data_IF_584626866190
#
_entry.id   IF_584626866190
#
_cell.length_a   1.000
_cell.length_b   1.000
_cell.length_c   1.000
_cell.angle_alpha   90.00
_cell.angle_beta   90.00
_cell.angle_gamma   90.00
#
_symmetry.space_group_name_H-M   'P 1'
#
loop_
_entity.id
_entity.type
_entity.pdbx_description
1 polymer ?
#
# COMPACT_ATOMS: atom_id res chain seq x y z
N UNK A 1 -12.38 6.34 10.68
CA UNK A 1 -13.03 5.27 11.36
C UNK A 1 -12.13 3.82 11.91
N UNK A 2 -11.33 4.17 13.10
CA UNK A 2 -10.83 2.98 13.61
C UNK A 2 -11.93 1.65 13.79
N UNK A 3 -11.24 0.91 13.25
CA UNK A 3 -12.18 -1.09 13.58
C UNK A 3 -10.95 -1.49 14.65
N UNK A 4 -12.04 -2.30 15.22
CA UNK A 4 -10.73 -2.71 16.24
C UNK A 4 -11.32 -4.23 15.64
N UNK A 5 -10.18 -5.53 15.70
CA UNK A 5 -11.09 -6.99 15.70
C UNK A 5 -9.73 -8.09 16.66
N UNK A 6 -9.94 -9.58 16.86
CA UNK A 6 -8.35 -10.37 16.77
C UNK A 6 -7.72 -10.18 16.12
N UNK A 7 -7.96 -10.09 14.95
CA UNK A 7 -6.85 -10.35 13.53
C UNK A 7 -7.95 -9.88 12.75
N UNK A 8 -6.63 -9.21 11.26
CA UNK A 8 -7.35 -8.40 10.39
C UNK A 8 -8.17 -7.20 11.21
N UNK A 9 -7.83 -6.18 11.45
CA UNK A 9 -8.27 -4.77 12.19
C UNK A 9 -9.21 -4.35 11.32
N UNK A 10 -9.17 -3.97 9.87
CA UNK A 10 -9.71 -3.75 8.79
C UNK A 10 -10.27 -4.40 8.29
N UNK A 11 -9.47 -5.62 7.34
CA UNK A 11 -10.00 -6.74 6.48
C UNK A 11 -9.78 -8.35 7.06
N UNK A 12 -10.47 -9.14 7.10
CA UNK A 12 -10.13 -10.32 7.33
C UNK A 12 -10.51 -11.20 6.15
N UNK A 13 -9.62 -11.98 5.41
CA UNK A 13 -9.85 -13.06 4.45
C UNK A 13 -10.12 -14.25 5.04
N UNK A 14 -10.69 -15.14 5.37
CA UNK A 14 -11.25 -16.50 5.55
C UNK A 14 -10.80 -17.55 4.44
N UNK A 15 -11.18 -17.09 3.80
CA UNK A 15 -11.50 -17.54 1.70
C UNK A 15 -11.42 -16.83 0.63
N UNK A 16 -11.57 -17.19 -0.41
CA UNK A 16 -12.09 -16.58 -1.66
C UNK A 16 -11.13 -15.43 -2.27
N UNK A 17 -11.39 -14.76 -3.14
CA UNK A 17 -10.26 -13.84 -3.79
C UNK A 17 -11.13 -12.13 -3.48
N UNK A 18 -9.85 -11.31 -3.14
CA UNK A 18 -10.54 -10.11 -2.78
C UNK A 18 -9.64 -9.31 -3.55
N UNK A 19 -9.85 -7.80 -3.92
CA UNK A 19 -9.23 -7.26 -4.79
C UNK A 19 -9.67 -5.83 -4.22
N UNK A 20 -8.71 -5.36 -4.14
CA UNK A 20 -8.75 -4.05 -3.17
C UNK A 20 -7.94 -3.06 -4.33
N UNK A 21 -8.87 -1.89 -4.65
CA UNK A 21 -8.82 -1.06 -5.71
C UNK A 21 -9.02 0.32 -5.62
N UNK A 22 -7.92 1.53 -5.91
CA UNK A 22 -7.97 3.00 -5.14
C UNK A 22 -8.59 3.11 -3.88
N UNK A 23 -7.74 2.58 -2.68
CA UNK A 23 -8.92 2.18 -1.74
C UNK A 23 -7.60 2.48 -0.41
N UNK A 24 -7.85 3.07 0.72
CA UNK A 24 -7.16 3.53 1.97
C UNK A 24 -7.46 2.40 2.71
N UNK A 25 -6.26 1.44 3.59
CA UNK A 25 -6.82 1.07 4.55
C UNK A 25 -6.27 1.50 5.58
N UNK A 26 -6.64 2.40 6.84
CA UNK A 26 -5.71 3.03 7.69
C UNK A 26 -6.47 3.32 9.11
N UNK A 27 -5.38 3.21 10.11
CA UNK A 27 -5.90 3.54 11.74
C UNK A 27 -7.15 2.62 11.84
N UNK A 28 -6.59 1.13 11.75
CA UNK A 28 -7.45 -0.44 11.85
C UNK A 28 -6.22 -0.74 13.27
N UNK A 29 -6.82 -1.59 13.64
CA UNK A 29 -6.54 -2.00 14.95
C UNK A 29 -6.69 -3.57 15.51
N UNK A 30 -5.74 -4.45 15.63
CA UNK A 30 -6.24 -5.96 16.09
C UNK A 30 -5.00 -5.96 17.00
N UNK A 31 -5.44 -6.97 17.94
CA UNK A 31 -5.43 -7.25 19.17
C UNK A 31 -4.18 -8.41 19.07
N UNK A 32 -3.75 -9.30 17.72
CA UNK A 32 -3.18 -10.08 18.00
C UNK A 32 -2.32 -10.25 16.48
N UNK A 33 -2.98 -9.90 15.24
CA UNK A 33 -2.20 -10.07 13.98
C UNK A 33 -2.93 -9.25 12.80
N UNK A 34 -2.18 -8.63 11.81
CA UNK A 34 -2.73 -8.21 10.88
C UNK A 34 -3.78 -6.63 11.59
N UNK A 35 -3.18 -5.84 11.55
CA UNK A 35 -3.75 -4.38 12.01
C UNK A 35 -4.42 -3.98 11.15
N UNK A 36 -3.78 -3.98 9.58
CA UNK A 36 -5.08 -3.57 8.44
C UNK A 36 -5.50 -4.86 7.86
N UNK A 37 -4.43 -6.14 7.56
CA UNK A 37 -5.46 -7.04 6.85
C UNK A 37 -4.90 -8.55 7.45
N UNK A 38 -5.42 -9.49 7.69
CA UNK A 38 -5.45 -10.74 7.79
C UNK A 38 -5.57 -11.61 6.81
N UNK A 39 -5.21 -12.28 6.29
CA UNK A 39 -5.00 -13.11 5.48
C UNK A 39 -4.59 -14.36 5.77
N UNK A 40 -5.53 -15.52 6.04
CA UNK A 40 -6.29 -16.97 6.52
C UNK A 40 -6.06 -18.04 5.13
N UNK A 41 -6.44 -17.56 4.32
CA UNK A 41 -6.63 -18.40 3.07
C UNK A 41 -7.36 -16.87 1.71
N UNK A 42 -7.29 -17.82 0.85
CA UNK A 42 -7.59 -17.28 -0.21
C UNK A 42 -6.28 -16.20 -1.19
N UNK A 43 -6.90 -15.35 -1.60
CA UNK A 43 -5.86 -14.51 -2.40
C UNK A 43 -6.34 -13.06 -2.57
N UNK A 44 -5.61 -12.30 -2.36
CA UNK A 44 -5.48 -10.55 -1.80
C UNK A 44 -4.76 -10.09 -3.26
N UNK A 45 -5.62 -9.34 -3.91
CA UNK A 45 -4.88 -8.22 -4.92
C UNK A 45 -5.05 -6.56 -4.48
N UNK A 46 -3.88 -6.26 -4.24
CA UNK A 46 -3.54 -4.44 -3.83
C UNK A 46 -3.23 -3.91 -5.17
N UNK A 47 -4.16 -3.02 -5.41
CA UNK A 47 -3.80 -2.25 -6.45
C UNK A 47 -3.84 -0.61 -6.28
N UNK A 48 -3.12 0.30 -6.58
CA UNK A 48 -3.13 1.58 -6.31
C UNK A 48 -3.86 1.54 -4.62
N UNK A 49 -3.35 1.07 -3.34
CA UNK A 49 -3.88 1.18 -2.25
C UNK A 49 -3.05 1.82 -1.39
N UNK A 50 -3.42 1.99 -0.72
CA UNK A 50 -2.70 2.59 1.00
C UNK A 50 -2.98 2.21 2.06
N UNK A 51 -2.12 1.32 2.46
CA UNK A 51 -1.72 -0.09 4.11
C UNK A 51 -1.35 1.06 4.95
N UNK A 52 -1.64 2.24 5.73
CA UNK A 52 -1.24 3.09 6.63
C UNK A 52 -1.55 3.37 8.30
N UNK A 53 -1.08 3.20 9.24
CA UNK A 53 -1.15 3.56 10.26
C UNK A 53 -2.04 2.22 11.28
N UNK A 54 -2.15 0.92 10.73
CA UNK A 54 -2.44 0.23 11.24
C UNK A 54 -1.93 -0.54 12.31
N UNK A 55 -2.53 -1.09 13.41
CA UNK A 55 -1.46 -1.04 14.67
C UNK A 55 -2.14 -2.82 14.49
N UNK A 56 -1.10 -3.85 15.65
CA UNK A 56 -1.74 -4.25 16.53
C UNK A 56 -1.27 -4.16 18.05
N UNK A 57 -2.30 -3.80 18.56
CA UNK A 57 -1.81 -4.05 20.51
C UNK A 57 -2.46 -4.74 21.14
N UNK A 58 -2.32 -4.37 22.26
CA UNK A 58 -2.70 -5.38 23.53
C UNK A 58 -4.02 -4.06 23.84
N UNK A 59 -4.42 -4.89 25.32
CA UNK A 59 -5.71 -3.65 25.79
C UNK A 59 -4.63 -2.56 26.43
N UNK A 60 -3.58 -2.25 26.56
CA UNK A 60 -2.72 -1.03 27.15
C UNK A 60 -2.47 -0.14 26.59
N UNK A 61 -2.41 -0.61 24.98
CA UNK A 61 -2.18 0.29 23.58
C UNK A 61 -0.47 -0.21 23.88
N UNK A 62 0.21 -1.49 24.29
CA UNK A 62 1.14 -1.43 23.87
C UNK A 62 1.22 -1.97 22.02
N UNK A 63 2.26 -2.31 21.58
CA UNK A 63 2.70 -2.78 20.39
C UNK A 63 2.96 -4.67 20.57
N UNK A 64 2.18 -5.04 20.32
CA UNK A 64 2.06 -7.00 20.24
C UNK A 64 1.92 -7.49 19.06
N UNK A 65 2.22 -8.52 18.29
CA UNK A 65 1.82 -9.33 17.42
C UNK A 65 2.97 -9.02 16.25
N UNK A 66 2.19 -9.26 15.31
CA UNK A 66 3.25 -8.82 14.05
C UNK A 66 2.19 -8.34 13.25
N UNK A 67 2.95 -7.95 11.94
CA UNK A 67 1.90 -7.46 10.66
C UNK A 67 1.05 -6.17 10.94
N UNK A 68 1.74 -4.69 11.78
CA UNK A 68 0.56 -4.17 11.62
C UNK A 68 -0.23 -3.70 9.87
N UNK A 69 0.67 -3.36 9.18
CA UNK A 69 0.25 -3.56 8.00
C UNK A 69 -1.00 -5.01 7.55
N UNK A 70 0.06 -5.85 6.69
CA UNK A 70 -0.48 -7.60 6.37
C UNK A 70 0.39 -8.10 7.29
N UNK A 71 -0.79 -9.25 7.34
CA UNK A 71 -0.49 -10.83 7.52
C UNK A 71 -1.16 -12.02 6.49
N UNK A 72 0.24 -12.39 5.66
CA UNK A 72 0.07 -13.77 5.00
C UNK A 72 0.61 -15.38 6.11
N UNK A 73 -0.84 -15.79 6.29
CA UNK A 73 -1.17 -16.66 7.53
C UNK A 73 -1.52 -18.12 6.89
N UNK A 74 -1.18 -18.05 5.26
CA UNK A 74 -1.67 -19.36 4.31
C UNK A 74 -0.17 -19.73 3.66
N UNK A 75 -0.94 -21.21 3.45
CA UNK A 75 0.40 -22.17 3.05
C UNK A 75 -0.32 -22.10 1.09
N UNK A 76 -1.59 -21.99 0.94
CA UNK A 76 -2.61 -21.56 -0.41
C UNK A 76 -2.68 -20.30 -0.82
N UNK A 77 -3.12 -19.61 -1.83
CA UNK A 77 -3.07 -18.18 -2.49
C UNK A 77 -2.06 -17.44 -2.20
N UNK A 78 -1.83 -16.37 -2.77
CA UNK A 78 -1.36 -15.32 -2.78
C UNK A 78 -1.87 -13.72 -2.44
N UNK A 79 -1.06 -12.94 -2.06
CA UNK A 79 -0.60 -11.64 -1.71
C UNK A 79 -0.38 -11.07 -2.99
N UNK A 80 -1.03 -9.99 -3.99
CA UNK A 80 -0.35 -9.35 -4.90
C UNK A 80 -0.85 -8.21 -4.99
N UNK A 81 0.72 -7.11 -4.75
CA UNK A 81 0.66 -5.90 -4.77
C UNK A 81 1.40 -4.88 -6.23
N UNK A 82 0.57 -3.79 -6.39
CA UNK A 82 0.93 -3.52 -7.26
C UNK A 82 0.38 -1.80 -6.98
N UNK A 83 1.36 -0.77 -7.50
CA UNK A 83 1.46 0.60 -6.80
C UNK A 83 0.96 1.22 -5.68
N UNK A 84 1.08 0.35 -4.64
CA UNK A 84 0.50 0.16 -3.31
C UNK A 84 1.48 0.67 -1.91
N UNK A 85 1.42 1.71 -1.40
CA UNK A 85 1.83 1.62 -0.34
C UNK A 85 1.66 0.61 1.28
N UNK A 86 3.13 0.34 1.56
CA UNK A 86 2.10 0.12 2.83
C UNK A 86 3.25 0.79 4.00
N UNK A 87 2.90 1.72 4.65
CA UNK A 87 3.88 2.06 5.73
C UNK A 87 3.53 2.67 6.96
N UNK A 88 3.82 3.51 7.64
CA UNK A 88 3.42 3.86 8.93
C UNK A 88 2.64 3.05 10.03
N UNK A 89 2.97 1.96 9.51
CA UNK A 89 2.10 0.35 10.38
C UNK A 89 2.46 0.38 11.43
N UNK A 90 2.23 0.04 12.99
CA UNK A 90 2.89 -0.45 14.01
C UNK A 90 2.37 -2.01 14.53
N UNK A 91 3.46 -2.45 15.06
CA UNK A 91 3.33 -3.75 15.80
C UNK A 91 4.62 -4.74 16.45
N UNK A 92 4.85 -5.47 16.71
CA UNK A 92 5.79 -5.52 18.26
C UNK A 92 6.89 -6.46 16.92
N UNK A 93 6.85 -6.97 15.75
CA UNK A 93 7.59 -7.71 14.97
C UNK A 93 6.72 -7.25 13.47
N UNK A 94 7.37 -6.93 12.68
CA UNK A 94 7.16 -6.94 10.89
C UNK A 94 6.35 -6.00 11.07
N UNK A 95 6.31 -4.70 10.96
CA UNK A 95 5.62 -3.51 11.27
C UNK A 95 4.92 -3.25 9.83
N UNK A 96 4.81 -4.17 8.89
CA UNK A 96 4.30 -3.98 7.44
C UNK A 96 3.71 -4.91 7.03
N UNK A 97 4.76 -5.96 6.95
CA UNK A 97 3.88 -7.07 6.00
C UNK A 97 4.86 -7.86 7.10
N UNK A 98 4.12 -9.11 7.42
CA UNK A 98 4.70 -10.32 7.84
C UNK A 98 4.07 -11.65 7.29
N UNK A 99 5.02 -12.51 7.04
CA UNK A 99 4.70 -14.25 7.11
C UNK A 99 4.74 -15.05 8.07
N UNK A 100 3.70 -15.41 8.12
CA UNK A 100 3.51 -16.56 9.15
C UNK A 100 3.49 -17.70 8.51
N UNK A 101 3.39 -17.98 7.44
CA UNK A 101 2.98 -19.06 6.39
C UNK A 101 4.08 -18.88 4.93
N UNK A 102 3.97 -19.75 3.86
CA UNK A 102 4.45 -19.84 3.07
C UNK A 102 4.01 -19.16 1.89
N UNK A 103 2.84 -18.63 1.79
CA UNK A 103 2.56 -18.36 0.31
C UNK A 103 2.92 -17.03 -0.12
N UNK A 104 3.10 -16.73 -1.25
CA UNK A 104 4.14 -15.77 -1.80
C UNK A 104 3.41 -14.40 -1.82
N UNK A 105 4.41 -13.10 -2.10
CA UNK A 105 3.84 -12.14 -1.68
C UNK A 105 4.42 -11.57 -3.64
N UNK A 106 3.61 -11.53 -4.26
CA UNK A 106 3.92 -11.07 -5.39
C UNK A 106 4.17 -9.60 -6.17
N UNK A 107 4.86 -8.91 -6.33
CA UNK A 107 5.26 -7.84 -7.03
C UNK A 107 4.57 -7.54 -8.52
N UNK A 108 3.89 -6.44 -9.17
CA UNK A 108 3.76 -6.33 -9.89
C UNK A 108 4.41 -4.85 -10.24
N UNK A 109 5.05 -4.66 -9.49
CA UNK A 109 5.89 -3.23 -9.67
C UNK A 109 5.64 -2.12 -9.06
N UNK A 110 6.57 -1.03 -8.54
CA UNK A 110 5.94 0.05 -8.28
C UNK A 110 5.16 0.48 -6.84
N UNK A 111 6.02 -0.78 -5.80
CA UNK A 111 4.90 -0.60 -4.99
C UNK A 111 6.10 -0.09 -3.70
N UNK A 112 5.73 1.32 -2.58
CA UNK A 112 6.59 1.39 -1.72
C UNK A 112 6.32 0.77 -0.61
N UNK A 113 7.14 0.35 0.28
CA UNK A 113 7.05 -0.34 1.70
C UNK A 113 8.37 0.24 2.19
N UNK A 114 7.76 1.22 3.53
CA UNK A 114 8.62 1.37 4.61
C UNK A 114 9.78 0.80 5.09
N UNK A 115 9.42 -0.80 5.40
CA UNK A 115 10.60 -1.94 6.14
C UNK A 115 9.92 -3.01 5.53
N UNK A 116 10.83 -3.54 4.99
CA UNK A 116 10.61 -5.31 4.69
C UNK A 116 11.44 -5.96 5.63
N UNK A 117 10.77 -6.46 6.66
CA UNK A 117 10.84 -7.38 7.47
C UNK A 117 12.28 -8.37 7.23
N UNK A 118 13.42 -8.85 7.61
CA UNK A 118 14.04 -10.11 7.18
C UNK A 118 13.11 -11.58 7.49
N UNK A 119 13.07 -11.96 6.31
CA UNK A 119 12.20 -13.50 5.75
C UNK A 119 11.27 -13.57 5.35
N UNK A 120 10.69 -11.64 4.75
CA UNK A 120 9.61 -12.06 3.99
C UNK A 120 10.15 -11.85 2.35
N UNK A 121 9.79 -12.88 2.16
CA UNK A 121 10.09 -13.21 0.40
C UNK A 121 8.68 -12.85 -0.47
N UNK A 122 9.40 -11.54 -1.20
CA UNK A 122 8.63 -10.78 -2.68
C UNK A 122 9.33 -11.57 -3.75
N UNK A 123 8.33 -12.17 -4.51
CA UNK A 123 8.58 -12.93 -5.40
C UNK A 123 8.07 -12.00 -7.07
N UNK A 124 8.62 -11.73 -7.91
CA UNK A 124 9.94 -11.46 -8.01
C UNK A 124 10.33 -10.56 -6.97
N UNK A 125 11.90 -10.74 -6.62
CA UNK A 125 12.17 -10.03 -5.46
C UNK A 125 12.35 -8.68 -5.57
N UNK A 126 12.26 -7.72 -6.89
CA UNK A 126 11.71 -6.72 -6.82
C UNK A 126 10.93 -6.39 -8.10
N UNK A 127 9.98 -6.25 -8.01
CA UNK A 127 9.48 -5.75 -8.92
C UNK A 127 9.89 -4.49 -9.36
N UNK A 128 9.45 -4.23 -11.12
CA UNK A 128 10.09 -2.55 -11.93
C UNK A 128 9.90 -1.56 -10.65
N UNK A 129 10.64 -1.03 -10.03
CA UNK A 129 9.85 0.48 -9.78
C UNK A 129 9.34 0.56 -8.25
N UNK A 130 9.77 -1.08 -7.52
CA UNK A 130 9.64 -1.00 -6.08
C UNK A 130 10.62 -0.24 -5.42
N UNK A 131 9.95 -0.05 -4.16
CA UNK A 131 10.72 1.37 -3.23
C UNK A 131 10.87 0.35 -2.03
N UNK A 132 11.58 -0.57 -1.64
CA UNK A 132 11.81 -0.92 -0.29
C UNK A 132 12.32 -0.50 0.85
N UNK A 133 11.96 -0.06 1.92
CA UNK A 133 13.26 0.21 2.80
C UNK A 133 13.62 -0.99 3.89
N UNK A 134 14.45 -1.06 4.76
CA UNK A 134 15.18 -1.99 5.63
C UNK A 134 14.99 -1.45 7.18
N UNK A 135 15.16 -2.32 8.05
CA UNK A 135 15.38 -1.70 9.50
C UNK A 135 16.58 -1.10 9.60
N UNK A 136 17.65 -0.89 8.81
CA UNK A 136 18.33 -0.14 8.39
C UNK A 136 18.87 1.17 7.86
N UNK A 137 17.64 1.20 6.85
CA UNK A 137 17.65 2.36 6.00
C UNK A 137 16.14 2.24 5.86
N UNK A 138 14.93 2.93 6.73
CA UNK A 138 13.51 2.79 6.21
C UNK A 138 13.40 3.69 4.96
N UNK A 139 12.18 3.50 4.22
CA UNK A 139 11.96 3.92 3.18
C UNK A 139 10.78 5.31 3.32
N UNK A 140 10.78 6.84 4.28
CA UNK A 140 9.71 7.19 4.42
C UNK A 140 8.83 7.61 3.04
N UNK A 141 7.66 7.10 3.22
CA UNK A 141 6.17 7.66 2.22
C UNK A 141 6.19 9.21 2.37
N UNK A 142 6.56 9.19 3.04
CA UNK A 142 5.83 11.10 3.52
C UNK A 142 4.41 10.70 3.50
N UNK A 143 3.47 10.41 4.02
CA UNK A 143 1.92 10.01 4.12
C UNK A 143 1.34 11.87 5.09
N UNK A 144 0.60 12.48 4.49
CA UNK A 144 -0.04 13.87 5.32
C UNK A 144 -0.40 13.22 6.57
N UNK A 145 -0.49 13.83 7.62
CA UNK A 145 -0.84 13.41 9.07
C UNK A 145 -2.27 13.15 8.74
N UNK A 146 -3.33 13.54 8.06
CA UNK A 146 -4.51 13.00 8.32
C UNK A 146 -5.37 13.60 6.56
N UNK A 147 -6.33 12.62 6.80
CA UNK A 147 -6.87 12.67 5.38
C UNK A 147 -7.59 14.06 4.59
N UNK A 148 -6.94 13.83 3.77
CA UNK A 148 -7.34 14.93 2.18
C UNK A 148 -8.70 14.55 2.54
N UNK A 149 -9.93 15.90 2.75
CA UNK A 149 -11.36 15.90 2.98
C UNK A 149 -12.00 15.79 1.67
N UNK A 150 -11.18 16.08 0.54
CA UNK A 150 -11.20 16.35 -0.89
C UNK A 150 -11.98 15.48 -1.71
N UNK A 151 -13.02 15.59 -2.22
CA UNK A 151 -13.65 14.93 -2.98
C UNK A 151 -15.05 13.70 -2.77
N UNK A 152 -15.07 12.53 -2.93
CA UNK A 152 -16.10 11.95 -2.13
C UNK A 152 -16.33 10.70 -0.89
N UNK A 153 -14.74 10.46 -1.24
CA UNK A 153 -13.86 9.65 -0.02
C UNK A 153 -12.67 10.60 0.57
N UNK A 154 -12.93 10.27 1.87
CA UNK A 154 -11.74 10.93 2.44
C UNK A 154 -10.32 9.84 2.86
N UNK A 155 -9.47 10.64 1.76
CA UNK A 155 -7.90 9.44 1.77
C UNK A 155 -6.75 9.92 2.40
N UNK A 156 -5.21 9.49 2.17
CA UNK A 156 -3.95 10.08 3.36
C UNK A 156 -3.58 10.45 1.93
N UNK A 157 -3.06 11.82 2.16
CA UNK A 157 -2.29 12.52 0.92
C UNK A 157 -0.84 12.06 0.68
N UNK A 158 0.21 12.98 -0.46
CA UNK A 158 1.18 12.50 0.15
C UNK A 158 1.57 13.89 -0.13
N UNK A 159 2.69 14.07 0.82
CA UNK A 159 3.43 15.39 1.39
C UNK A 159 4.60 15.84 -0.04
N UNK A 160 4.76 16.93 -0.09
CA UNK A 160 5.88 17.12 -0.53
C UNK A 160 7.23 16.46 -1.02
N UNK A 161 7.66 16.22 -1.60
CA UNK A 161 9.21 15.52 -1.80
C UNK A 161 8.82 14.09 -1.52
N UNK A 162 7.89 13.69 -0.98
CA UNK A 162 7.45 12.14 -1.00
C UNK A 162 8.22 11.38 -2.48
N UNK A 163 8.39 10.50 -2.04
CA UNK A 163 9.09 9.31 -3.01
C UNK A 163 8.34 8.46 -4.12
N UNK A 164 6.66 8.34 -3.40
CA UNK A 164 5.54 7.79 -4.17
C UNK A 164 5.42 8.52 -4.91
N UNK A 165 5.47 10.26 -5.30
CA UNK A 165 4.80 10.78 -6.34
C UNK A 165 5.50 10.47 -7.37
N UNK A 166 5.10 10.16 -8.67
CA UNK A 166 5.43 10.07 -10.30
C UNK A 166 6.16 8.84 -10.66
N UNK A 167 6.20 7.64 -9.04
CA UNK A 167 6.94 6.57 -9.27
C UNK A 167 5.94 5.33 -9.38
N UNK A 168 4.59 5.03 -10.05
CA UNK A 168 3.61 4.51 -9.90
C UNK A 168 3.66 4.00 -11.83
N UNK A 169 3.03 3.10 -11.76
CA UNK A 169 2.96 2.68 -13.62
C UNK A 169 1.19 2.41 -13.57
N UNK A 170 0.84 3.27 -14.27
CA UNK A 170 -0.83 3.16 -15.00
C UNK A 170 -1.18 2.07 -15.83
N UNK A 171 -0.03 1.04 -16.60
CA UNK A 171 -0.13 0.06 -17.28
C UNK A 171 -0.94 -1.24 -16.25
N UNK A 172 -1.56 -1.66 -16.23
CA UNK A 172 -2.49 -3.01 -15.46
C UNK A 172 -2.47 -4.30 -16.47
N UNK A 173 -1.83 -5.39 -16.02
CA UNK A 173 -1.95 -6.57 -16.66
C UNK A 173 -2.12 -7.29 -15.56
N UNK A 174 -2.85 -8.66 -15.70
CA UNK A 174 -3.89 -9.88 -15.09
C UNK A 174 -2.22 -10.04 -13.95
N UNK A 175 -2.25 -10.51 -12.75
CA UNK A 175 -3.62 -10.46 -12.01
C UNK A 175 -4.48 -9.06 -11.63
N UNK A 176 -3.32 -7.75 -11.68
CA UNK A 176 -3.76 -6.64 -11.33
C UNK A 176 -5.03 -5.59 -12.38
N UNK A 177 -6.28 -5.50 -11.27
CA UNK A 177 -7.31 -4.55 -12.13
C UNK A 177 -6.81 -3.47 -12.33
N UNK A 178 -7.53 -2.52 -13.82
CA UNK A 178 -7.21 -1.26 -14.15
C UNK A 178 -8.26 -0.79 -13.19
N UNK A 179 -7.82 0.20 -12.07
CA UNK A 179 -8.84 0.97 -10.94
C UNK A 179 -9.76 2.15 -11.18
N UNK A 180 -9.57 2.24 -12.60
CA UNK A 180 -10.68 3.31 -13.33
C UNK A 180 -9.40 4.94 -13.21
N UNK A 181 -10.24 5.58 -13.94
CA UNK A 181 -9.50 7.20 -14.37
C UNK A 181 -9.52 8.09 -13.24
N UNK A 182 -10.13 7.83 -12.12
CA UNK A 182 -9.75 8.77 -10.62
C UNK A 182 -9.40 8.04 -9.54
N UNK A 183 -8.28 8.90 -8.52
CA UNK A 183 -8.04 8.21 -7.61
C UNK A 183 -9.30 7.72 -6.66
N UNK A 184 -8.92 7.42 -5.43
CA UNK A 184 -9.80 7.30 -3.91
C UNK A 184 -10.70 8.76 -3.82
N UNK A 185 -10.67 9.90 -4.07
CA UNK A 185 -11.58 11.10 -3.90
C UNK A 185 -12.52 10.83 -5.09
N UNK A 186 -12.15 9.96 -6.43
CA UNK A 186 -13.29 10.10 -7.11
C UNK A 186 -13.73 11.40 -8.10
N UNK A 187 -14.63 11.70 -8.93
CA UNK A 187 -14.78 12.34 -10.03
C UNK A 187 -14.04 13.76 -9.23
N UNK A 188 -13.31 14.10 -10.44
CA UNK A 188 -12.50 15.84 -10.44
C UNK A 188 -11.22 15.34 -9.61
N UNK A 189 -10.58 14.28 -9.69
CA UNK A 189 -9.23 13.50 -8.93
C UNK A 189 -8.86 13.05 -9.83
N UNK A 190 -7.97 13.02 -10.91
CA UNK A 190 -7.83 12.21 -12.47
C UNK A 190 -6.55 11.21 -11.49
N UNK A 191 -6.37 10.26 -12.10
CA UNK A 191 -5.61 9.18 -11.31
C UNK A 191 -4.16 9.60 -12.83
N UNK A 192 -4.39 9.61 -14.26
CA UNK A 192 -3.56 9.83 -14.76
C UNK A 192 -3.67 11.56 -15.05
N UNK A 193 -3.03 12.08 -14.37
CA UNK A 193 -2.31 13.29 -14.69
C UNK A 193 -1.23 13.56 -14.86
N UNK A 194 -0.70 13.62 -15.56
CA UNK A 194 0.68 14.37 -17.04
C UNK A 194 0.47 15.90 -17.14
N UNK A 195 0.08 16.99 -15.99
CA UNK A 195 0.70 18.35 -16.32
C UNK A 195 1.61 18.62 -16.73
N UNK A 196 2.02 19.21 -17.03
CA UNK A 196 3.91 19.74 -17.47
C UNK A 196 4.08 21.29 -16.39
N UNK A 197 4.39 20.53 -15.60
CA UNK A 197 5.20 22.21 -14.35
C UNK A 197 5.66 22.02 -13.49
N UNK A 198 5.00 20.85 -12.54
CA UNK A 198 5.65 20.88 -10.88
C UNK A 198 5.97 19.84 -10.58
N UNK A 199 6.94 19.74 -10.51
CA UNK A 199 8.53 18.22 -9.97
C UNK A 199 9.72 18.40 -11.02
N UNK A 200 10.51 18.38 -10.10
CA UNK A 200 11.74 18.49 -11.51
C UNK A 200 12.83 17.53 -12.26
N UNK A 201 11.36 16.99 -13.07
CA UNK A 201 11.91 15.89 -13.63
C UNK A 201 11.70 16.12 -15.05
N UNK A 202 12.62 17.17 -15.47
CA UNK A 202 13.02 16.97 -16.93
C UNK A 202 14.28 16.76 -16.76
N UNK A 203 14.47 15.42 -16.66
CA UNK A 203 16.08 15.23 -17.12
C UNK A 203 16.02 15.95 -18.48
N UNK A 204 17.17 16.04 -18.41
CA UNK A 204 17.16 16.68 -20.59
C UNK A 204 17.50 15.22 -20.97
N UNK A 205 15.91 14.86 -22.25
CA UNK A 205 15.96 13.89 -22.82
C UNK A 205 14.73 13.46 -22.49
N UNK A 206 14.00 13.87 -21.73
CA UNK A 206 12.44 13.45 -21.63
C UNK A 206 11.36 14.31 -22.22
N UNK A 207 10.63 13.61 -23.36
CA UNK A 207 9.56 13.65 -24.01
C UNK A 207 8.46 14.31 -23.48
N UNK A 208 7.52 15.23 -23.55
CA UNK A 208 6.75 15.07 -23.39
C UNK A 208 5.50 14.41 -23.85
N UNK A 209 4.87 13.45 -22.83
CA UNK A 209 3.89 12.32 -23.31
C UNK A 209 4.81 11.02 -22.99
N UNK A 210 4.96 10.90 -22.40
CA UNK A 210 6.05 9.66 -21.73
C UNK A 210 5.21 8.81 -21.10
N UNK A 211 3.65 7.78 -21.66
CA UNK A 211 3.00 6.96 -21.07
C UNK A 211 2.87 6.90 -19.69
N UNK A 212 1.61 6.72 -18.79
CA UNK A 212 1.29 5.76 -17.72
C UNK A 212 1.85 6.21 -16.58
N UNK A 213 2.68 7.64 -16.70
CA UNK A 213 3.10 8.06 -14.92
C UNK A 213 1.90 8.15 -14.44
N UNK A 214 1.77 7.77 -12.36
CA UNK A 214 0.78 7.85 -12.06
C UNK A 214 1.87 7.95 -10.57
N UNK A 215 1.25 8.18 -9.65
CA UNK A 215 1.62 7.89 -8.10
C UNK A 215 1.30 6.70 -7.07
N UNK A 216 2.46 6.32 -6.59
CA UNK A 216 2.07 4.73 -6.09
C UNK A 216 1.21 5.32 -5.09
N UNK A 217 0.10 4.56 -4.93
CA UNK A 217 -0.99 4.25 -3.59
C UNK A 217 -2.55 4.83 -4.24
N UNK A 218 -3.21 5.30 -2.90
CA UNK A 218 -4.10 5.26 -3.37
C UNK A 218 -5.26 7.02 -3.59
N UNK A 219 -3.75 7.72 -3.31
CA UNK A 219 -3.88 9.09 -3.73
C UNK A 219 -2.75 9.75 -4.61
N UNK A 220 -4.18 10.70 -5.80
CA UNK A 220 -2.80 10.97 -6.76
C UNK A 220 -2.77 13.11 -6.77
N UNK A 221 -1.35 13.42 -6.42
CA UNK A 221 -1.05 14.69 -6.48
C UNK A 221 -1.95 15.42 -7.24
N UNK A 222 -2.51 15.81 -7.27
CA UNK A 222 -3.36 17.22 -8.90
C UNK A 222 -2.63 18.70 -8.11
N UNK A 223 -2.51 19.06 -9.59
CA UNK A 223 -1.45 20.06 -9.81
C UNK A 223 -2.87 21.11 -10.02
#
# INVERSE_FOLDING_TARGET
>A
MENQAVNGGGITIVDGTVRILNSTIAENTALRLGGGVFQSFGNLTLTNATVARNSVVDNLGQPVGQGGGIVVNTVTGAVNLKNTIIADNMALADLNVAQTATAPINSGGNNLINIISPGTSFSPATGVGDLFGTSAAPVDALLAPGFDPNGSTAVIGLLDGSPAIDAGNGTFTAPYTNPGGFDQRGSGFLRFQDIPGIGTDLMPGEVLGGANVIDIGAFEVQV
#
